data_IF_471777585929
#
_entry.id   IF_471777585929
#
_cell.length_a   1.000
_cell.length_b   1.000
_cell.length_c   1.000
_cell.angle_alpha   90.00
_cell.angle_beta   90.00
_cell.angle_gamma   90.00
#
_symmetry.space_group_name_H-M   'P 1'
#
loop_
_entity.id
_entity.type
_entity.pdbx_description
1 polymer ?
#
# COMPACT_ATOMS: atom_id res chain seq x y z
N UNK A 1 -1.28 -17.11 11.48
CA UNK A 1 -1.63 -15.68 12.16
C UNK A 1 -0.83 -14.58 11.45
N UNK A 2 0.60 -14.99 11.52
CA UNK A 2 1.32 -14.13 10.75
C UNK A 2 1.21 -13.85 9.10
N UNK A 3 1.02 -14.78 8.24
CA UNK A 3 0.65 -15.06 7.24
C UNK A 3 -0.52 -14.40 6.67
N UNK A 4 -1.48 -13.94 7.45
CA UNK A 4 -3.13 -13.88 7.79
C UNK A 4 -2.59 -11.70 7.54
N UNK A 5 -2.14 -11.85 8.65
CA UNK A 5 -1.72 -10.38 8.67
C UNK A 5 -0.78 -9.51 7.27
N UNK A 6 -0.08 -10.02 6.92
CA UNK A 6 0.74 -9.83 6.03
C UNK A 6 -0.07 -9.76 4.83
N UNK A 7 -1.14 -10.69 4.30
CA UNK A 7 -2.20 -10.49 3.73
C UNK A 7 -2.86 -9.53 3.50
N UNK A 8 -3.64 -9.29 4.85
CA UNK A 8 -4.48 -8.14 4.86
C UNK A 8 -3.55 -6.37 4.61
N UNK A 9 -2.50 -6.47 5.41
CA UNK A 9 -1.19 -5.58 5.07
C UNK A 9 -1.34 -5.31 3.32
N UNK A 10 -1.33 -6.23 2.63
CA UNK A 10 -1.03 -6.10 1.16
C UNK A 10 -2.43 -5.62 0.86
N UNK A 11 -3.73 -6.44 0.85
CA UNK A 11 -5.23 -5.77 0.36
C UNK A 11 -5.17 -4.37 0.73
N UNK A 12 -4.62 -3.88 1.72
CA UNK A 12 -5.02 -2.72 2.47
C UNK A 12 -4.20 -1.75 1.50
N UNK A 13 -2.92 -1.62 1.22
CA UNK A 13 -1.99 -1.46 0.70
C UNK A 13 -2.16 -1.25 -1.10
N UNK A 14 -2.48 -2.30 -1.72
CA UNK A 14 -3.33 -2.04 -2.75
C UNK A 14 -4.35 -1.12 -2.50
N UNK A 15 -5.55 -1.22 -1.75
CA UNK A 15 -6.81 0.00 -1.29
C UNK A 15 -6.23 1.21 -1.64
N UNK A 16 -5.14 1.38 -0.59
CA UNK A 16 -4.19 2.70 -0.21
C UNK A 16 -3.88 3.20 -2.13
N UNK A 17 -2.97 2.34 -2.53
CA UNK A 17 -2.53 2.84 -3.82
C UNK A 17 -3.52 3.52 -5.22
N UNK A 18 -4.88 2.21 -4.60
CA UNK A 18 -5.77 2.72 -5.84
C UNK A 18 -6.46 3.84 -5.64
N UNK A 19 -6.61 4.25 -4.24
CA UNK A 19 -7.40 5.64 -3.83
C UNK A 19 -6.34 6.66 -4.14
N UNK A 20 -5.03 6.67 -4.00
CA UNK A 20 -3.78 7.50 -3.96
C UNK A 20 -4.45 7.84 -5.92
N UNK A 21 -4.11 6.79 -6.86
CA UNK A 21 -4.20 6.81 -7.92
C UNK A 21 -5.53 7.80 -8.92
N UNK A 22 -6.50 7.11 -8.23
CA UNK A 22 -7.72 7.65 -8.41
C UNK A 22 -7.70 9.34 -8.01
N UNK A 23 -6.86 9.94 -7.01
CA UNK A 23 -7.61 11.22 -6.78
C UNK A 23 -6.43 11.90 -7.54
N UNK A 24 -5.23 11.51 -7.51
CA UNK A 24 -3.98 12.31 -8.15
C UNK A 24 -4.13 12.23 -10.01
N UNK A 25 -4.80 11.35 -10.05
CA UNK A 25 -5.41 11.12 -11.27
C UNK A 25 -6.58 12.02 -12.27
N UNK A 26 -7.72 11.88 -11.18
CA UNK A 26 -8.04 13.16 -11.06
C UNK A 26 -7.67 14.38 -11.20
N UNK A 27 -7.19 14.54 -10.32
CA UNK A 27 -6.34 15.96 -10.31
C UNK A 27 -5.77 16.43 -11.46
N UNK A 28 -4.83 15.27 -11.93
CA UNK A 28 -4.18 15.80 -13.25
C UNK A 28 -4.91 15.77 -14.66
N UNK A 29 -6.16 15.03 -14.32
CA UNK A 29 -6.98 15.06 -15.86
C UNK A 29 -7.69 16.71 -15.56
N UNK A 30 -7.88 16.92 -14.47
CA UNK A 30 -8.76 18.21 -14.51
C UNK A 30 -7.76 19.35 -14.96
N UNK A 31 -6.44 19.08 -14.37
CA UNK A 31 -5.62 20.36 -14.86
C UNK A 31 -5.16 20.35 -15.90
N UNK A 32 -5.29 19.26 -16.85
CA UNK A 32 -5.08 19.34 -18.13
C UNK A 32 -6.54 20.05 -18.97
N UNK A 33 -7.32 19.75 -18.55
CA UNK A 33 -9.02 20.32 -18.94
C UNK A 33 -8.76 22.01 -19.03
N UNK A 34 -7.54 22.48 -17.98
CA UNK A 34 -7.59 23.80 -17.94
C UNK A 34 -8.78 24.64 -16.94
N UNK A 35 -9.00 23.50 -15.45
CA UNK A 35 -9.65 24.12 -14.75
C UNK A 35 -9.25 24.75 -13.46
N UNK A 36 -9.10 25.68 -13.44
CA UNK A 36 -8.80 26.46 -12.18
C UNK A 36 -9.33 25.81 -10.68
N UNK A 37 -8.16 25.40 -10.28
CA UNK A 37 -8.17 24.98 -8.51
C UNK A 37 -9.00 23.59 -8.81
N UNK A 38 -8.37 22.76 -9.58
CA UNK A 38 -8.73 21.14 -10.49
C UNK A 38 -8.38 20.47 -9.20
N UNK A 39 -7.75 20.44 -7.68
CA UNK A 39 -7.63 19.99 -6.56
C UNK A 39 -8.97 20.41 -5.88
N UNK A 40 -9.41 21.04 -5.65
CA UNK A 40 -11.00 21.23 -4.74
C UNK A 40 -12.09 20.52 -5.47
N UNK A 41 -12.06 20.61 -7.34
CA UNK A 41 -13.25 20.41 -7.92
C UNK A 41 -12.52 18.72 -8.16
N UNK A 42 -11.44 18.00 -7.73
CA UNK A 42 -11.27 16.86 -7.72
C UNK A 42 -11.89 15.99 -6.51
N UNK A 43 -12.20 16.73 -5.19
CA UNK A 43 -12.29 15.93 -4.06
C UNK A 43 -13.57 17.09 -3.35
N UNK A 44 -14.52 18.00 -3.82
CA UNK A 44 -14.95 18.94 -3.19
C UNK A 44 -15.60 18.63 -2.19
N UNK A 45 -16.17 17.20 -1.52
CA UNK A 45 -16.29 16.79 -0.42
C UNK A 45 -15.24 16.24 0.57
N UNK A 46 -13.71 16.19 -0.01
CA UNK A 46 -13.15 15.66 0.67
C UNK A 46 -13.10 14.01 0.71
N UNK A 47 -13.91 13.38 0.22
CA UNK A 47 -13.80 12.14 0.41
C UNK A 47 -12.69 11.20 0.16
N UNK A 48 -12.32 11.50 -1.20
CA UNK A 48 -11.30 10.69 -1.42
C UNK A 48 -9.88 10.96 -0.45
N UNK A 49 -9.64 12.29 -0.76
CA UNK A 49 -8.66 12.50 0.75
C UNK A 49 -8.78 11.93 1.64
N UNK A 50 -9.82 12.02 2.26
CA UNK A 50 -9.61 11.38 3.66
C UNK A 50 -9.80 10.08 3.49
N UNK A 51 -10.28 9.64 2.70
CA UNK A 51 -9.96 8.08 2.53
C UNK A 51 -8.76 7.60 2.26
N UNK A 52 -7.78 8.23 1.80
CA UNK A 52 -6.96 8.08 1.20
C UNK A 52 -5.60 8.03 3.08
N UNK A 53 -6.35 9.40 3.68
CA UNK A 53 -5.60 9.64 4.94
C UNK A 53 -5.75 8.11 5.72
N UNK A 54 -7.46 8.19 5.99
CA UNK A 54 -7.68 6.82 6.44
C UNK A 54 -7.05 5.65 6.28
N UNK A 55 -7.00 5.07 5.18
CA UNK A 55 -6.06 3.79 4.59
C UNK A 55 -4.73 4.08 4.64
N UNK A 56 -4.02 5.38 4.79
CA UNK A 56 -2.74 5.52 5.02
C UNK A 56 -2.44 5.16 6.93
N UNK A 57 -3.31 5.52 7.83
CA UNK A 57 -2.65 5.49 8.95
C UNK A 57 -3.48 3.55 9.53
N UNK A 58 -4.72 3.18 8.57
CA UNK A 58 -4.60 1.97 9.05
C UNK A 58 -3.53 0.84 8.05
N UNK A 59 -2.68 1.69 7.14
CA UNK A 59 -1.79 0.18 6.49
C UNK A 59 -0.63 0.52 7.46
N UNK A 60 -0.13 2.00 8.06
CA UNK A 60 0.94 1.68 8.90
C UNK A 60 0.94 1.09 10.42
N UNK A 61 -0.37 0.95 10.61
CA UNK A 61 -0.69 0.05 11.87
C UNK A 61 -0.45 -0.97 11.93
N UNK A 62 -1.45 -1.40 10.86
CA UNK A 62 -1.23 -3.10 10.41
C UNK A 62 -0.10 -3.88 10.09
N UNK A 63 1.00 -2.54 9.53
CA UNK A 63 1.97 -3.12 9.15
C UNK A 63 3.55 -3.15 10.29
N UNK A 64 3.22 -2.35 11.24
CA UNK A 64 3.79 -2.25 12.99
C UNK A 64 3.46 -3.73 13.37
N UNK A 65 1.88 -3.92 13.38
CA UNK A 65 1.97 -5.68 14.08
C UNK A 65 2.35 -6.93 12.78
N UNK A 66 2.16 -6.57 11.87
CA UNK A 66 2.94 -7.66 10.72
C UNK A 66 4.32 -7.80 10.88
N UNK A 67 4.67 -6.22 11.43
CA UNK A 67 6.38 -6.26 11.50
C UNK A 67 6.50 -7.09 12.72
N UNK A 68 6.14 -7.26 13.69
CA UNK A 68 6.34 -7.38 15.03
C UNK A 68 6.10 -8.76 14.97
N UNK A 69 4.36 -9.37 14.34
CA UNK A 69 4.35 -10.89 14.15
C UNK A 69 5.27 -11.70 13.26
N UNK A 70 6.08 -10.84 12.26
CA UNK A 70 6.79 -11.52 11.57
C UNK A 70 7.84 -11.75 12.66
N UNK A 71 8.74 -11.03 13.07
CA UNK A 71 9.82 -11.31 14.09
C UNK A 71 9.63 -12.34 15.26
N UNK A 72 8.11 -12.70 15.73
CA UNK A 72 7.92 -13.39 16.70
C UNK A 72 8.06 -14.68 15.96
N UNK A 73 7.60 -14.70 14.82
CA UNK A 73 7.39 -15.81 14.08
C UNK A 73 8.57 -16.31 12.94
N UNK A 74 9.72 -15.72 13.20
CA UNK A 74 11.28 -15.60 12.20
C UNK A 74 11.07 -17.22 11.57
N UNK A 75 10.80 -18.05 11.92
CA UNK A 75 11.27 -19.73 11.63
C UNK A 75 10.08 -19.68 10.50
N UNK A 76 8.86 -19.10 10.29
CA UNK A 76 7.84 -19.57 9.02
C UNK A 76 8.57 -18.91 7.99
N UNK A 77 8.58 -19.79 6.96
CA UNK A 77 8.61 -19.78 5.48
C UNK A 77 9.02 -17.76 4.64
N UNK A 78 9.75 -17.69 4.00
CA UNK A 78 9.31 -16.41 3.16
C UNK A 78 9.69 -15.16 4.56
N UNK A 79 10.12 -15.40 6.05
CA UNK A 79 10.26 -14.61 6.57
C UNK A 79 11.15 -13.14 5.67
N UNK A 80 12.01 -13.02 5.10
CA UNK A 80 12.55 -11.63 4.71
C UNK A 80 11.60 -11.10 3.72
N UNK A 81 11.13 -11.87 2.89
CA UNK A 81 9.99 -11.21 2.21
C UNK A 81 8.60 -10.50 2.73
N UNK A 82 8.17 -11.03 3.90
CA UNK A 82 7.42 -10.58 4.92
C UNK A 82 7.60 -9.48 5.56
N UNK A 83 8.71 -9.24 5.73
CA UNK A 83 9.81 -8.13 6.66
C UNK A 83 9.84 -6.77 5.55
N UNK A 84 10.31 -7.06 4.96
CA UNK A 84 10.36 -6.11 3.19
C UNK A 84 9.14 -5.94 2.92
N UNK A 85 7.88 -6.45 2.62
CA UNK A 85 6.57 -5.91 2.50
C UNK A 85 6.24 -5.12 3.96
N UNK A 86 6.26 -5.85 4.82
CA UNK A 86 5.83 -4.99 6.09
C UNK A 86 6.89 -3.12 6.22
N UNK A 87 8.12 -3.31 5.72
CA UNK A 87 8.62 -2.22 6.27
C UNK A 87 8.11 -1.18 5.02
N UNK A 88 8.26 -2.25 3.78
CA UNK A 88 7.60 -0.76 2.46
C UNK A 88 6.20 -0.13 2.73
N UNK A 89 5.15 -1.39 3.83
CA UNK A 89 4.07 -0.74 3.75
C UNK A 89 4.01 0.03 4.90
N UNK A 90 4.99 0.38 5.26
CA UNK A 90 5.15 1.14 6.70
C UNK A 90 5.54 2.49 6.21
N UNK A 91 6.46 2.89 5.42
CA UNK A 91 7.30 3.63 4.48
C UNK A 91 6.47 4.29 3.19
N UNK A 92 5.42 3.81 2.76
CA UNK A 92 5.32 3.79 1.75
C UNK A 92 4.39 5.23 1.62
N UNK A 93 3.18 5.32 2.65
CA UNK A 93 2.41 6.40 2.79
C UNK A 93 3.19 8.12 3.55
N UNK A 94 4.58 7.85 4.21
CA UNK A 94 5.16 9.06 4.50
C UNK A 94 6.20 9.55 2.95
N UNK A 95 6.07 8.84 1.89
CA UNK A 95 6.76 9.23 0.61
C UNK A 95 5.75 10.01 -0.02
N UNK A 96 5.99 11.13 -0.01
CA UNK A 96 5.54 12.25 -0.23
C UNK A 96 4.84 12.46 -1.82
N UNK A 97 3.79 12.34 -2.08
CA UNK A 97 3.14 12.31 -3.37
C UNK A 97 3.73 13.12 -4.70
N UNK A 98 4.49 14.45 -4.45
CA UNK A 98 5.19 15.04 -5.56
C UNK A 98 6.27 14.32 -6.32
N UNK A 99 6.61 12.94 -5.85
CA UNK A 99 7.97 12.71 -6.48
C UNK A 99 7.76 11.71 -6.65
N UNK A 100 8.56 11.61 -8.09
CA UNK A 100 8.75 10.31 -8.98
C UNK A 100 8.98 9.01 -8.16
N UNK A 101 9.77 9.11 -6.74
CA UNK A 101 9.77 8.02 -6.18
C UNK A 101 8.82 7.07 -5.49
N UNK A 102 7.69 8.38 -5.05
CA UNK A 102 6.39 7.69 -4.44
C UNK A 102 6.08 6.61 -5.55
N UNK A 103 5.66 6.77 -6.80
CA UNK A 103 5.41 5.67 -7.58
C UNK A 103 6.26 4.57 -8.15
N UNK A 104 7.61 4.56 -7.86
CA UNK A 104 8.85 3.81 -7.64
C UNK A 104 8.50 2.88 -6.36
N UNK A 105 8.36 3.35 -5.39
CA UNK A 105 7.56 2.18 -4.12
C UNK A 105 6.58 2.12 -4.32
N UNK A 106 5.56 2.34 -4.83
CA UNK A 106 4.26 1.73 -4.61
C UNK A 106 4.21 0.46 -5.83
N UNK A 107 5.20 0.45 -6.73
CA UNK A 107 5.41 -0.36 -7.84
C UNK A 107 6.11 -1.40 -7.36
N UNK A 108 7.51 -1.38 -6.30
CA UNK A 108 7.96 -1.97 -5.33
C UNK A 108 7.19 -2.85 -4.67
N UNK A 109 6.12 -2.28 -3.70
CA UNK A 109 5.44 -3.00 -2.97
C UNK A 109 4.31 -3.68 -3.77
N UNK A 110 3.78 -3.33 -5.17
CA UNK A 110 3.18 -4.25 -5.55
C UNK A 110 3.49 -5.76 -5.94
N UNK A 111 5.03 -5.43 -6.37
CA UNK A 111 6.21 -6.29 -6.98
C UNK A 111 6.12 -7.47 -5.36
N UNK A 112 6.51 -6.90 -4.27
CA UNK A 112 6.65 -7.65 -3.21
C UNK A 112 5.49 -8.43 -3.25
N UNK A 113 4.23 -8.16 -3.02
CA UNK A 113 2.87 -8.26 -2.50
C UNK A 113 3.01 -9.58 -3.51
N UNK A 114 3.08 -9.47 -5.23
CA UNK A 114 2.66 -10.18 -6.08
C UNK A 114 3.62 -11.44 -5.49
N UNK A 115 4.55 -11.17 -5.92
CA UNK A 115 6.03 -11.91 -5.16
C UNK A 115 5.27 -13.00 -4.08
N UNK A 116 5.28 -12.19 -2.73
CA UNK A 116 3.76 -13.11 -1.93
C UNK A 116 3.05 -13.70 -1.70
N UNK A 117 2.08 -13.61 -2.37
CA UNK A 117 0.42 -14.28 -2.82
C UNK A 117 1.38 -15.40 -3.81
N UNK A 118 2.22 -15.11 -4.61
CA UNK A 118 2.80 -16.37 -5.92
C UNK A 118 3.09 -17.27 -4.49
N UNK A 119 4.37 -16.97 -3.46
CA UNK A 119 4.39 -18.27 -2.50
C UNK A 119 3.87 -18.93 -2.07
N UNK A 120 2.38 -17.80 -0.93
CA UNK A 120 1.91 -18.42 -0.63
C UNK A 120 0.98 -19.64 -1.37
N UNK A 121 0.25 -19.45 -2.62
CA UNK A 121 0.03 -20.06 -3.52
C UNK A 121 0.87 -21.39 -3.32
N UNK A 122 1.96 -21.26 -3.98
CA UNK A 122 2.61 -22.39 -3.92
C UNK A 122 3.03 -23.12 -2.61
N UNK A 123 3.60 -22.45 -1.94
CA UNK A 123 3.18 -23.25 0.03
C UNK A 123 2.02 -24.06 0.30
N UNK A 124 0.66 -24.00 -0.52
CA UNK A 124 -0.81 -24.53 -0.34
C UNK A 124 -0.81 -25.24 -1.41
N UNK A 125 -0.08 -25.08 -2.52
CA UNK A 125 0.01 -26.85 -3.26
C UNK A 125 0.75 -28.54 -3.26
N UNK A 126 1.77 -27.85 -2.50
CA UNK A 126 3.31 -28.99 -1.89
C UNK A 126 2.29 -29.44 -0.36
N UNK A 127 1.30 -29.02 0.15
CA UNK A 127 0.78 -30.13 1.10
C UNK A 127 -0.39 -31.05 0.47
#
# INVERSE_FOLDING_TARGET
MAKVLNLVTGIIGVLYICGQILYYGTVQFLKVKGYSQAELRADDHKIIFDWVIFMAFLLVILSCFALITNFIKFEEANFGLRVCLSIVSIFMPFMHIKNHFTILVEGVFLVLFGIYLYSVEKNKKSI
#
